data_IF_604777609493
#
_entry.id   IF_604777609493
#
_cell.length_a   1.000
_cell.length_b   1.000
_cell.length_c   1.000
_cell.angle_alpha   90.00
_cell.angle_beta   90.00
_cell.angle_gamma   90.00
#
_symmetry.space_group_name_H-M   'P 1'
#
loop_
_entity.id
_entity.type
_entity.pdbx_description
1 polymer ?
#
# COMPACT_ATOMS: atom_id res chain seq x y z
N UNK A 1 42.89 8.15 1.82
CA UNK A 1 42.19 7.06 3.38
C UNK A 1 44.02 7.36 4.15
N UNK A 2 45.08 6.58 3.70
CA UNK A 2 46.16 6.89 4.15
C UNK A 2 46.35 8.63 4.89
N UNK A 3 46.24 9.22 4.57
CA UNK A 3 46.04 10.93 4.76
C UNK A 3 45.25 11.05 6.34
N UNK A 4 44.18 10.30 6.23
CA UNK A 4 42.95 10.57 7.16
C UNK A 4 43.18 9.86 8.06
N UNK A 5 43.93 8.36 8.05
CA UNK A 5 43.93 7.92 9.30
C UNK A 5 45.22 8.22 10.32
N UNK A 6 46.40 8.60 9.14
CA UNK A 6 47.33 9.50 9.87
C UNK A 6 47.63 10.58 10.56
N UNK A 7 46.30 11.32 10.28
CA UNK A 7 45.62 12.43 11.03
C UNK A 7 44.99 12.42 12.04
N UNK A 8 44.43 11.04 12.21
CA UNK A 8 43.52 11.07 13.27
C UNK A 8 43.44 9.11 13.61
N UNK A 9 45.45 8.62 14.51
CA UNK A 9 45.73 7.39 14.35
C UNK A 9 44.50 6.84 15.43
N UNK A 10 44.31 7.28 16.25
CA UNK A 10 43.21 6.51 17.90
C UNK A 10 41.32 6.66 17.43
N UNK A 11 41.18 7.58 16.76
CA UNK A 11 39.98 7.69 16.26
C UNK A 11 39.31 7.34 15.01
N UNK A 12 40.17 7.21 13.98
CA UNK A 12 39.41 6.90 12.23
C UNK A 12 38.53 6.12 12.33
N UNK A 13 38.61 4.77 13.08
CA UNK A 13 37.14 3.89 12.89
C UNK A 13 35.94 4.09 13.50
N UNK A 14 36.12 4.89 14.81
CA UNK A 14 34.66 5.48 15.43
C UNK A 14 34.22 6.81 14.11
N UNK A 15 35.06 7.82 13.89
CA UNK A 15 34.77 8.17 12.52
C UNK A 15 33.58 7.77 11.38
N UNK A 16 34.70 6.91 11.28
CA UNK A 16 33.81 5.94 9.68
C UNK A 16 33.17 5.27 10.08
N UNK A 17 32.79 4.70 11.48
CA UNK A 17 31.90 3.78 12.13
C UNK A 17 30.37 4.45 12.21
N UNK A 18 30.78 5.98 12.52
CA UNK A 18 30.02 7.37 12.76
C UNK A 18 29.17 7.58 11.44
N UNK A 19 29.79 7.42 10.10
CA UNK A 19 29.57 7.73 8.94
C UNK A 19 29.06 7.29 8.05
N UNK A 20 29.26 6.09 8.02
CA UNK A 20 28.93 4.98 7.19
C UNK A 20 27.59 4.61 6.83
N UNK A 21 26.67 4.85 7.48
CA UNK A 21 24.75 4.93 7.29
C UNK A 21 24.89 6.11 6.89
N UNK A 22 25.48 7.12 6.38
CA UNK A 22 25.23 8.66 5.26
C UNK A 22 26.11 8.66 4.41
N UNK A 23 26.26 7.45 3.91
CA UNK A 23 27.78 7.40 2.54
C UNK A 23 27.27 6.30 1.51
N UNK A 24 27.66 7.08 0.40
CA UNK A 24 26.71 6.31 -0.74
C UNK A 24 27.71 4.67 -0.54
N UNK A 25 26.50 3.44 -1.19
CA UNK A 25 27.04 2.40 -0.91
C UNK A 25 28.41 1.38 -1.55
N UNK A 26 28.92 2.69 -2.60
CA UNK A 26 30.64 2.44 -2.70
C UNK A 26 31.45 2.52 -1.43
N UNK A 27 31.11 3.93 -1.18
CA UNK A 27 32.17 3.88 0.19
C UNK A 27 31.65 3.44 0.88
N UNK A 28 30.63 2.81 1.19
CA UNK A 28 30.04 1.75 2.55
C UNK A 28 31.32 0.58 2.31
N UNK A 29 31.52 0.11 0.83
CA UNK A 29 32.27 -0.82 0.73
C UNK A 29 33.76 -0.85 1.14
N UNK A 30 33.95 0.32 0.69
CA UNK A 30 35.57 1.14 0.96
C UNK A 30 35.57 1.11 2.95
N UNK A 31 34.95 1.70 3.21
CA UNK A 31 34.92 1.42 4.43
C UNK A 31 34.93 0.40 5.34
N UNK A 32 34.00 -0.80 5.14
CA UNK A 32 33.67 -1.94 5.38
C UNK A 32 35.03 -2.64 5.23
N UNK A 33 35.42 -3.01 3.69
CA UNK A 33 36.69 -3.28 4.00
C UNK A 33 38.22 -2.85 4.59
N UNK A 34 37.99 -1.50 4.52
CA UNK A 34 39.55 -1.02 5.80
C UNK A 34 38.87 -1.43 7.16
N UNK A 35 37.75 -1.31 7.53
CA UNK A 35 38.04 -1.97 8.92
C UNK A 35 38.06 -3.62 9.52
N UNK A 36 37.21 -4.04 8.18
CA UNK A 36 37.47 -6.33 8.39
C UNK A 36 39.44 -5.88 7.88
N UNK A 37 40.19 -5.46 7.16
CA UNK A 37 41.51 -5.37 7.00
C UNK A 37 41.77 -5.08 7.88
N UNK A 38 41.80 -4.21 9.67
CA UNK A 38 42.29 -3.85 10.62
C UNK A 38 41.65 -4.31 11.74
N UNK A 39 40.88 -5.81 11.52
CA UNK A 39 40.32 -6.36 12.49
C UNK A 39 39.15 -5.60 13.31
N UNK A 40 38.40 -4.68 12.81
CA UNK A 40 37.14 -4.12 13.57
C UNK A 40 35.82 -4.61 12.60
N UNK A 41 35.76 -6.13 12.32
CA UNK A 41 34.88 -6.66 11.85
C UNK A 41 33.47 -6.56 13.16
N UNK A 42 33.84 -6.84 14.39
CA UNK A 42 32.82 -7.10 15.25
C UNK A 42 32.32 -5.55 15.80
N UNK A 43 33.04 -4.58 16.09
CA UNK A 43 32.10 -2.49 15.93
C UNK A 43 31.43 -2.96 14.37
N UNK A 44 31.63 -2.99 13.43
CA UNK A 44 31.19 -3.20 12.20
C UNK A 44 30.01 -3.68 12.62
N UNK A 45 29.75 -5.01 13.19
CA UNK A 45 28.76 -5.69 13.24
C UNK A 45 27.64 -5.12 14.15
N UNK A 46 27.97 -4.59 15.27
CA UNK A 46 27.41 -4.04 16.45
C UNK A 46 26.69 -2.24 16.00
N UNK A 47 27.53 -1.55 15.20
CA UNK A 47 26.77 -0.66 14.71
C UNK A 47 25.39 -0.64 13.64
N UNK A 48 26.00 -2.02 12.33
CA UNK A 48 24.69 -2.15 11.72
C UNK A 48 23.75 -3.18 12.66
N UNK A 49 23.88 -3.83 13.44
CA UNK A 49 22.78 -4.44 14.15
C UNK A 49 21.92 -3.53 14.71
N UNK A 50 22.63 -2.34 15.38
CA UNK A 50 21.90 -1.48 16.26
C UNK A 50 21.20 0.00 15.33
N UNK A 51 21.46 -0.10 13.82
CA UNK A 51 20.96 1.02 12.98
C UNK A 51 19.49 0.17 12.28
N UNK A 52 20.25 -1.28 11.56
CA UNK A 52 18.64 -2.03 11.68
C UNK A 52 17.61 -2.22 12.37
N UNK A 53 17.91 -2.75 13.69
CA UNK A 53 17.12 -2.82 14.58
C UNK A 53 16.07 -1.63 15.03
N UNK A 54 16.94 -0.24 15.38
CA UNK A 54 16.48 1.09 15.38
C UNK A 54 16.06 1.65 14.24
N UNK A 55 15.34 0.91 13.29
CA UNK A 55 15.00 1.50 11.89
C UNK A 55 15.79 2.37 11.30
N UNK A 56 16.47 3.22 11.60
CA UNK A 56 17.73 4.30 11.67
C UNK A 56 18.64 3.82 10.23
N UNK A 57 18.90 2.82 9.39
CA UNK A 57 19.89 2.04 8.52
C UNK A 57 19.14 2.89 7.32
N UNK A 58 20.51 3.34 6.35
CA UNK A 58 20.40 4.26 4.89
C UNK A 58 19.55 3.74 3.60
N UNK A 59 19.61 3.32 2.89
CA UNK A 59 19.42 3.11 1.80
C UNK A 59 20.60 2.56 1.16
N UNK A 60 21.57 3.42 0.90
CA UNK A 60 22.64 3.13 0.51
C UNK A 60 23.37 2.22 1.39
N UNK A 61 23.42 2.19 2.54
CA UNK A 61 23.85 1.10 3.62
C UNK A 61 23.45 -0.20 3.39
N UNK A 62 22.17 -0.21 3.60
CA UNK A 62 21.19 -1.65 3.10
C UNK A 62 21.47 -2.19 1.61
N UNK A 63 21.77 -1.32 0.61
CA UNK A 63 22.08 -1.47 -0.64
C UNK A 63 23.37 -2.04 -0.36
N UNK A 64 24.25 -1.64 0.34
CA UNK A 64 25.72 -2.58 0.26
C UNK A 64 25.49 -3.42 1.09
N UNK A 65 25.24 -3.32 1.81
CA UNK A 65 24.87 -5.29 3.02
C UNK A 65 24.47 -6.70 1.93
N UNK A 66 23.21 -5.62 1.43
CA UNK A 66 22.48 -6.62 0.13
C UNK A 66 23.10 -7.28 -0.97
N UNK A 67 24.27 -6.47 -1.20
CA UNK A 67 25.14 -6.73 -2.21
C UNK A 67 26.86 -7.33 -1.67
N UNK A 68 26.83 -7.01 -0.12
CA UNK A 68 28.05 -7.96 -0.13
C UNK A 68 27.73 -9.46 0.56
N UNK A 69 26.49 -9.57 1.08
CA UNK A 69 26.26 -11.36 1.32
C UNK A 69 26.91 -12.30 1.67
N UNK A 70 28.19 -11.51 2.48
CA UNK A 70 29.38 -12.60 3.23
C UNK A 70 28.93 -13.36 4.25
N UNK A 71 29.47 -14.34 4.52
CA UNK A 71 29.27 -15.37 5.42
C UNK A 71 30.03 -14.43 6.77
N UNK A 72 30.81 -13.36 6.80
CA UNK A 72 30.88 -12.56 7.42
C UNK A 72 29.88 -11.63 8.26
N UNK A 73 28.71 -11.74 7.50
CA UNK A 73 27.40 -10.99 8.02
C UNK A 73 25.99 -11.85 8.02
N UNK A 74 26.32 -13.22 8.14
CA UNK A 74 24.86 -14.00 8.16
C UNK A 74 24.53 -14.17 9.00
N UNK A 75 24.99 -13.63 10.55
CA UNK A 75 24.15 -13.76 11.94
C UNK A 75 23.53 -12.09 11.60
N UNK A 76 23.91 -11.58 10.88
CA UNK A 76 22.72 -10.20 10.69
C UNK A 76 22.09 -10.32 9.60
N UNK A 77 22.16 -11.03 8.58
CA UNK A 77 21.18 -10.97 7.56
C UNK A 77 20.46 -11.91 7.77
N UNK A 78 19.10 -11.11 7.71
CA UNK A 78 17.67 -11.64 8.10
C UNK A 78 16.59 -11.11 7.79
N UNK A 79 15.43 -11.09 8.23
CA UNK A 79 14.18 -10.82 7.73
C UNK A 79 14.15 -9.16 8.39
N UNK A 80 15.11 -8.57 9.22
CA UNK A 80 15.08 -7.55 10.24
C UNK A 80 15.65 -6.50 8.97
N UNK A 81 16.46 -6.77 8.51
CA UNK A 81 16.98 -6.28 7.08
C UNK A 81 16.19 -6.41 5.84
N UNK A 82 15.18 -7.12 5.37
CA UNK A 82 14.26 -6.55 4.66
C UNK A 82 13.53 -6.00 5.32
N UNK A 83 13.02 -6.07 6.35
CA UNK A 83 12.27 -4.59 7.26
C UNK A 83 12.70 -3.17 6.87
N UNK A 84 13.93 -3.23 7.39
CA UNK A 84 14.50 -2.05 7.32
C UNK A 84 15.28 -1.66 5.80
N UNK A 85 14.82 -2.27 5.09
CA UNK A 85 14.77 -1.81 3.62
C UNK A 85 13.67 -1.41 3.28
N UNK A 86 12.69 -1.56 3.81
CA UNK A 86 10.83 -1.39 3.54
C UNK A 86 11.02 -0.46 4.17
N UNK A 87 11.26 0.18 5.31
CA UNK A 87 11.29 1.31 5.99
C UNK A 87 11.94 2.39 5.55
N UNK A 88 13.51 1.89 5.03
CA UNK A 88 14.89 3.08 4.78
C UNK A 88 13.94 3.29 3.28
N UNK A 89 13.41 2.89 2.47
CA UNK A 89 12.37 3.48 1.03
C UNK A 89 11.58 4.30 1.53
N UNK A 90 10.69 4.06 2.27
CA UNK A 90 9.25 4.88 2.56
C UNK A 90 10.08 6.25 3.11
N UNK A 91 10.76 6.42 3.89
CA UNK A 91 11.19 7.52 4.44
C UNK A 91 12.09 8.13 3.49
N UNK A 92 12.57 7.79 2.34
CA UNK A 92 13.05 8.01 0.93
C UNK A 92 12.37 8.87 -0.09
N UNK A 93 11.11 8.24 -0.02
CA UNK A 93 10.24 8.51 -1.03
C UNK A 93 9.82 9.80 -1.57
N UNK A 94 10.03 10.49 -0.64
CA UNK A 94 9.48 12.19 -0.89
C UNK A 94 10.90 12.35 -1.39
N UNK A 95 12.14 12.27 -1.48
CA UNK A 95 13.70 12.91 -1.38
C UNK A 95 13.68 12.49 -2.60
N UNK A 96 13.69 13.87 -3.53
CA UNK A 96 14.21 13.55 -5.54
C UNK A 96 15.34 13.44 -5.60
N UNK A 97 15.97 13.62 -4.52
CA UNK A 97 17.39 13.85 -4.56
C UNK A 97 18.08 12.47 -4.22
N UNK A 98 17.65 11.72 -4.17
CA UNK A 98 18.18 9.75 -3.28
C UNK A 98 17.55 9.25 -4.26
N UNK A 99 18.04 8.06 -4.87
CA UNK A 99 18.27 6.92 -5.65
C UNK A 99 17.45 5.86 -5.34
N UNK A 100 16.83 5.48 -6.24
CA UNK A 100 15.88 3.95 -6.23
C UNK A 100 16.74 2.83 -6.28
N UNK A 101 17.73 3.04 -6.45
CA UNK A 101 19.09 1.49 -6.87
C UNK A 101 18.85 0.91 -5.32
N UNK A 102 17.77 0.73 -4.63
CA UNK A 102 17.82 -0.09 -3.66
C UNK A 102 16.34 -1.15 -3.88
N UNK A 103 15.56 -0.32 -4.49
CA UNK A 103 14.14 -0.62 -4.83
C UNK A 103 14.68 -1.60 -6.47
N UNK A 104 15.35 -1.15 -6.97
CA UNK A 104 15.52 -1.65 -8.26
C UNK A 104 16.18 -2.75 -8.07
N UNK A 105 17.56 -3.10 -7.19
CA UNK A 105 18.16 -3.99 -6.85
C UNK A 105 17.44 -5.01 -6.29
N UNK A 106 16.39 -5.22 -5.31
CA UNK A 106 15.15 -5.82 -4.48
C UNK A 106 14.53 -6.02 -5.82
N UNK A 107 14.43 -5.75 -6.58
CA UNK A 107 13.05 -6.17 -7.79
C UNK A 107 14.18 -6.80 -8.79
N UNK A 108 15.62 -6.94 -9.21
CA UNK A 108 16.29 -7.18 -9.86
C UNK A 108 16.79 -8.73 -9.23
N UNK A 109 17.37 -8.78 -7.85
CA UNK A 109 17.86 -10.00 -6.99
C UNK A 109 16.35 -10.75 -6.92
N UNK A 110 16.47 -12.27 -7.61
CA UNK A 110 15.26 -12.72 -7.53
C UNK A 110 15.75 -13.87 -5.76
N UNK A 111 16.84 -13.54 -5.45
CA UNK A 111 17.09 -14.95 -4.26
C UNK A 111 17.69 -13.75 -2.75
N UNK A 112 17.28 -13.07 -3.06
CA UNK A 112 18.01 -11.68 -2.23
C UNK A 112 16.33 -11.73 -0.80
N UNK A 113 15.62 -11.82 -1.06
CA UNK A 113 14.32 -11.67 -0.24
C UNK A 113 14.39 -13.81 0.59
N UNK A 114 14.46 -14.19 -0.62
CA UNK A 114 14.28 -15.63 -0.38
C UNK A 114 15.63 -16.14 1.38
N UNK A 115 16.37 -15.43 0.84
CA UNK A 115 17.97 -15.71 1.72
C UNK A 115 17.36 -15.18 3.28
N UNK A 116 17.20 -13.54 2.82
CA UNK A 116 16.40 -13.27 4.20
C UNK A 116 15.88 -13.66 4.78
N UNK A 117 14.85 -14.77 4.39
CA UNK A 117 13.87 -14.99 5.29
C UNK A 117 14.04 -16.71 5.67
N UNK A 118 15.25 -16.82 5.00
CA UNK A 118 15.40 -18.13 5.21
C UNK A 118 15.14 -18.87 6.73
N UNK A 119 15.64 -18.46 7.98
CA UNK A 119 15.79 -18.95 9.18
C UNK A 119 14.15 -17.88 9.71
N UNK A 120 13.34 -17.27 9.37
CA UNK A 120 12.15 -17.09 9.86
C UNK A 120 11.50 -17.54 10.31
N UNK A 121 10.62 -17.71 11.19
CA UNK A 121 9.63 -18.12 11.49
C UNK A 121 7.75 -17.75 10.77
N UNK A 122 7.23 -18.42 11.01
CA UNK A 122 6.15 -18.13 10.17
C UNK A 122 5.23 -16.94 10.46
N UNK A 123 5.10 -16.25 11.51
CA UNK A 123 4.96 -15.27 12.43
C UNK A 123 5.35 -13.87 11.88
N UNK A 124 7.06 -13.71 11.66
CA UNK A 124 8.03 -12.89 11.34
C UNK A 124 6.97 -13.09 9.80
N UNK A 125 7.11 -14.50 8.76
CA UNK A 125 6.98 -14.02 7.43
C UNK A 125 5.13 -13.74 7.10
N UNK A 126 4.41 -13.23 8.04
CA UNK A 126 3.35 -12.70 8.01
C UNK A 126 3.62 -11.43 8.22
N UNK A 127 4.04 -11.11 8.89
CA UNK A 127 4.12 -9.36 9.32
C UNK A 127 5.20 -8.54 7.85
N UNK A 128 6.30 -9.60 7.79
CA UNK A 128 6.65 -9.13 5.96
C UNK A 128 5.93 -9.07 5.14
N UNK A 129 5.13 -9.75 4.89
CA UNK A 129 4.29 -10.14 3.85
C UNK A 129 3.52 -8.95 4.33
N UNK A 130 2.44 -8.63 5.54
CA UNK A 130 1.73 -7.46 5.49
C UNK A 130 2.49 -6.41 5.28
N UNK A 131 3.76 -6.14 5.83
CA UNK A 131 4.15 -5.06 5.50
C UNK A 131 4.90 -4.73 4.19
N UNK A 132 5.14 -5.64 3.63
CA UNK A 132 5.60 -5.82 1.66
C UNK A 132 4.03 -5.08 0.92
N UNK A 133 3.31 -5.63 1.50
CA UNK A 133 1.45 -5.22 1.01
C UNK A 133 1.25 -4.17 1.14
N UNK A 134 1.54 -3.14 2.15
CA UNK A 134 1.17 -2.08 2.87
C UNK A 134 1.83 -0.63 2.31
N UNK A 135 3.12 -1.42 1.89
CA UNK A 135 4.04 -0.36 1.75
C UNK A 135 4.05 0.42 0.17
N UNK A 136 4.36 1.65 0.28
CA UNK A 136 3.71 2.07 -0.87
C UNK A 136 5.09 2.68 -2.20
N UNK A 137 6.18 1.83 -1.83
CA UNK A 137 7.74 2.24 -2.31
C UNK A 137 7.32 0.50 -3.66
N UNK A 138 6.58 0.23 -3.66
CA UNK A 138 6.14 -0.68 -4.89
C UNK A 138 4.80 -0.55 -5.83
N UNK A 139 4.65 -0.73 -7.09
CA UNK A 139 3.58 -1.04 -7.50
C UNK A 139 2.75 -2.60 -7.49
N UNK A 140 1.68 -2.61 -7.53
CA UNK A 140 0.75 -3.53 -7.63
C UNK A 140 1.40 -5.09 -8.07
N UNK A 141 2.20 -4.95 -9.64
CA UNK A 141 3.01 -5.66 -9.98
C UNK A 141 4.15 -6.33 -9.43
N UNK A 142 5.25 -5.23 -8.87
CA UNK A 142 6.27 -5.67 -8.02
C UNK A 142 5.84 -6.05 -7.23
N UNK A 143 5.13 -5.86 -6.04
CA UNK A 143 4.55 -6.43 -5.12
C UNK A 143 4.16 -7.61 -4.91
N UNK A 144 3.01 -8.28 -6.29
CA UNK A 144 2.99 -9.50 -6.43
C UNK A 144 3.73 -10.48 -6.68
N UNK A 145 5.42 -9.95 -7.37
CA UNK A 145 6.20 -10.13 -7.73
C UNK A 145 7.28 -10.69 -6.60
N UNK A 146 7.46 -9.89 -6.06
CA UNK A 146 8.02 -10.23 -4.56
C UNK A 146 7.45 -11.04 -3.67
N UNK A 147 5.75 -10.70 -3.36
CA UNK A 147 5.32 -11.93 -2.55
C UNK A 147 5.04 -13.16 -3.21
N UNK A 148 5.35 -13.47 -4.75
CA UNK A 148 5.43 -14.67 -5.06
C UNK A 148 6.97 -15.50 -4.74
N UNK A 149 8.07 -14.47 -4.47
CA UNK A 149 9.36 -15.10 -3.74
C UNK A 149 9.08 -15.71 -2.36
N UNK A 150 8.47 -15.07 -1.95
CA UNK A 150 8.41 -15.49 -0.48
C UNK A 150 7.24 -16.95 -0.61
N UNK A 151 6.20 -16.34 -0.57
CA UNK A 151 5.54 -17.88 -1.23
C UNK A 151 6.20 -18.70 -1.78
N UNK A 152 6.92 -19.15 -2.66
CA UNK A 152 7.98 -20.18 -3.15
C UNK A 152 8.53 -21.23 -2.01
N UNK A 153 9.78 -19.90 -0.92
CA UNK A 153 10.20 -20.67 -0.29
C UNK A 153 9.33 -20.79 1.35
N UNK A 154 8.31 -20.38 1.48
CA UNK A 154 7.09 -20.24 2.39
C UNK A 154 6.18 -20.71 1.86
N UNK A 155 5.42 -21.64 1.65
CA UNK A 155 4.21 -22.34 1.13
C UNK A 155 3.29 -22.20 2.02
N UNK A 156 3.48 -22.83 3.05
CA UNK A 156 2.51 -21.84 4.54
C UNK A 156 1.96 -20.37 4.40
N UNK A 157 2.52 -19.45 4.10
CA UNK A 157 2.56 -18.17 3.49
C UNK A 157 1.57 -17.99 2.66
N UNK A 158 1.69 -19.11 1.56
CA UNK A 158 0.86 -18.99 0.52
C UNK A 158 -1.03 -18.66 1.17
N UNK A 159 -1.36 -19.00 1.88
CA UNK A 159 -2.80 -18.77 2.55
C UNK A 159 -2.70 -17.42 3.60
N UNK A 160 -1.51 -16.72 3.26
CA UNK A 160 -1.56 -15.08 4.45
C UNK A 160 -1.60 -14.28 2.17
N UNK A 161 -1.02 -14.63 1.49
CA UNK A 161 -0.95 -13.75 0.36
C UNK A 161 -2.58 -14.57 -0.61
N UNK A 162 -3.07 -15.59 -0.04
CA UNK A 162 -4.13 -16.47 -0.91
C UNK A 162 -5.73 -16.45 0.50
N UNK A 163 -4.67 -15.54 1.48
CA UNK A 163 -6.19 -15.75 2.79
C UNK A 163 -7.24 -14.52 2.42
N UNK A 164 -8.24 -15.40 1.93
CA UNK A 164 -9.63 -14.77 1.69
C UNK A 164 -9.77 -13.16 1.53
N UNK A 165 -8.59 -12.98 0.34
CA UNK A 165 -9.24 -11.50 -0.42
C UNK A 165 -9.40 -12.78 -1.53
N UNK A 166 -11.03 -13.49 -1.43
CA UNK A 166 -11.39 -13.95 -2.82
C UNK A 166 -10.90 -12.85 -3.88
N UNK A 167 -11.49 -13.57 -5.34
CA UNK A 167 -10.75 -12.92 -6.18
C UNK A 167 -12.31 -11.44 -6.50
N UNK A 168 -12.94 -11.19 -5.29
CA UNK A 168 -13.88 -9.59 -5.34
C UNK A 168 -12.77 -8.78 -5.16
N UNK A 169 -11.42 -9.05 -4.54
CA UNK A 169 -10.71 -7.77 -4.04
C UNK A 169 -10.26 -6.64 -4.67
N UNK A 170 -10.16 -7.74 -6.43
CA UNK A 170 -9.21 -7.49 -7.37
C UNK A 170 -10.86 -6.38 -8.44
N UNK A 171 -12.16 -6.96 -8.17
CA UNK A 171 -13.11 -6.91 -8.60
C UNK A 171 -14.06 -5.88 -8.15
N UNK A 172 -14.31 -4.89 -8.38
CA UNK A 172 -15.15 -4.00 -7.88
C UNK A 172 -16.71 -3.78 -8.87
N UNK A 173 -17.45 -5.00 -7.86
CA UNK A 173 -18.54 -4.88 -8.10
C UNK A 173 -19.85 -3.33 -7.72
N UNK A 174 -20.20 -2.74 -9.47
CA UNK A 174 -21.03 -1.77 -9.52
C UNK A 174 -22.59 -2.12 -10.66
N UNK A 175 -22.81 -1.41 -10.64
CA UNK A 175 -24.18 -1.54 -11.19
C UNK A 175 -23.53 -1.03 -12.74
N UNK A 176 -24.28 -1.73 -14.17
CA UNK A 176 -24.18 -0.83 -15.40
C UNK A 176 -24.33 0.37 -15.22
N UNK A 177 -25.38 1.31 -14.86
CA UNK A 177 -25.57 2.38 -14.62
C UNK A 177 -24.42 3.19 -14.35
N UNK A 178 -23.67 2.94 -12.97
CA UNK A 178 -22.79 3.33 -12.30
C UNK A 178 -21.60 3.27 -13.02
N UNK A 179 -21.46 2.27 -13.47
CA UNK A 179 -20.07 2.13 -14.79
C UNK A 179 -20.12 3.03 -15.71
N UNK A 180 -20.81 3.42 -16.30
CA UNK A 180 -21.07 4.16 -17.42
C UNK A 180 -21.01 5.50 -16.99
N UNK A 181 -21.40 6.08 -15.91
CA UNK A 181 -21.19 7.54 -15.44
C UNK A 181 -20.27 7.66 -15.02
N UNK A 182 -19.12 6.39 -14.57
CA UNK A 182 -17.96 6.58 -13.98
C UNK A 182 -17.15 6.62 -15.60
N UNK A 183 -17.46 6.15 -16.44
CA UNK A 183 -16.90 6.14 -17.80
C UNK A 183 -16.78 7.63 -18.67
N UNK A 184 -18.41 8.15 -18.34
CA UNK A 184 -18.29 9.74 -18.78
C UNK A 184 -17.67 10.38 -17.98
N UNK A 185 -17.68 10.05 -16.97
CA UNK A 185 -16.81 11.61 -15.95
C UNK A 185 -15.22 11.33 -15.84
N UNK A 186 -14.33 9.89 -16.74
CA UNK A 186 -13.54 10.22 -16.92
C UNK A 186 -13.22 10.78 -18.50
N UNK A 187 -14.13 10.15 -19.48
CA UNK A 187 -13.71 10.69 -20.54
C UNK A 187 -13.88 12.49 -20.30
N UNK A 188 -15.00 12.73 -19.67
CA UNK A 188 -14.76 14.41 -19.99
C UNK A 188 -13.49 14.91 -18.95
N UNK A 189 -13.17 14.19 -18.43
CA UNK A 189 -11.69 14.53 -17.40
C UNK A 189 -10.75 14.68 -18.66
N UNK A 190 -10.66 13.41 -18.87
CA UNK A 190 -9.09 13.28 -20.07
C UNK A 190 -9.43 14.34 -21.21
N UNK A 191 -11.00 14.32 -21.96
CA UNK A 191 -10.67 15.44 -23.10
C UNK A 191 -11.23 16.70 -22.54
N UNK A 192 -12.38 16.80 -22.07
CA UNK A 192 -11.73 18.19 -21.57
C UNK A 192 -11.80 19.07 -20.41
N UNK A 193 -11.74 18.63 -19.74
CA UNK A 193 -11.82 19.21 -17.78
C UNK A 193 -9.22 19.55 -18.07
N UNK A 194 -8.83 18.33 -18.23
CA UNK A 194 -7.67 18.41 -18.12
C UNK A 194 -6.75 19.39 -19.65
N UNK A 195 -7.28 19.10 -21.18
CA UNK A 195 -6.95 19.94 -21.88
C UNK A 195 -7.44 21.64 -21.92
N UNK A 196 -8.23 21.79 -21.11
CA UNK A 196 -9.04 23.18 -20.97
C UNK A 196 -8.11 23.67 -19.72
N UNK A 197 -7.99 22.80 -18.83
CA UNK A 197 -6.82 23.43 -17.96
C UNK A 197 -5.38 23.61 -18.15
N UNK A 198 -4.68 22.93 -19.07
CA UNK A 198 -3.05 23.15 -19.58
C UNK A 198 -3.55 24.59 -20.57
N UNK A 199 -4.40 25.16 -21.05
CA UNK A 199 -4.59 26.24 -21.76
C UNK A 199 -4.67 27.27 -20.87
N UNK A 200 -5.48 27.09 -19.91
CA UNK A 200 -5.21 28.19 -18.60
C UNK A 200 -4.17 28.47 -18.42
N UNK A 201 -3.59 27.41 -17.87
CA UNK A 201 -1.88 27.16 -17.46
C UNK A 201 -1.32 28.09 -18.60
N UNK A 202 -1.23 28.18 -20.07
CA UNK A 202 -0.33 28.27 -20.76
C UNK A 202 -0.78 29.76 -21.04
N UNK A 203 -2.29 30.14 -20.75
CA UNK A 203 -2.66 31.84 -20.69
C UNK A 203 -1.91 32.36 -20.02
N UNK A 204 -1.96 32.05 -18.74
CA UNK A 204 -1.41 32.78 -17.35
C UNK A 204 -0.04 32.73 -17.51
N UNK A 205 0.38 32.02 -17.94
CA UNK A 205 2.26 32.12 -18.34
C UNK A 205 2.67 33.02 -19.21
N UNK A 206 1.61 33.42 -20.07
CA UNK A 206 1.47 34.58 -21.00
C UNK A 206 1.79 35.99 -19.86
N UNK A 207 0.89 35.86 -18.69
CA UNK A 207 0.96 37.64 -18.06
C UNK A 207 2.73 37.79 -17.15
N UNK A 208 3.44 37.27 -17.38
CA UNK A 208 4.60 37.77 -16.92
C UNK A 208 4.90 37.11 -16.00
N UNK A 209 5.08 37.83 -14.58
CA UNK A 209 6.09 37.57 -13.39
C UNK A 209 5.80 36.32 -12.61
N UNK A 210 5.91 34.98 -12.69
CA UNK A 210 5.11 33.50 -12.83
C UNK A 210 5.19 33.66 -10.88
N UNK A 211 6.21 34.23 -10.55
CA UNK A 211 6.84 34.18 -8.67
C UNK A 211 5.00 35.03 -8.07
N UNK A 212 4.79 35.67 -9.00
CA UNK A 212 3.40 36.57 -7.78
C UNK A 212 1.82 36.11 -8.38
N UNK A 213 2.20 35.64 -10.07
CA UNK A 213 0.74 34.99 -10.46
C UNK A 213 -0.01 34.12 -9.65
N UNK A 214 -1.10 35.08 -9.14
CA UNK A 214 -1.76 33.60 -8.55
C UNK A 214 -2.69 32.69 -9.16
N UNK A 215 -3.30 33.38 -10.48
CA UNK A 215 -4.04 32.33 -11.75
C UNK A 215 -3.05 31.10 -11.66
N UNK A 216 -1.62 31.47 -12.41
CA UNK A 216 -1.06 30.47 -12.72
C UNK A 216 -0.92 29.98 -11.09
N UNK A 217 -0.32 29.92 -10.47
CA UNK A 217 -0.39 29.14 -8.83
C UNK A 217 -2.29 28.06 -9.15
N UNK A 218 -2.80 28.56 -8.97
CA UNK A 218 -3.80 28.28 -8.67
C UNK A 218 -4.58 27.24 -10.20
N UNK A 219 -3.89 27.21 -11.03
CA UNK A 219 -4.36 26.42 -12.34
C UNK A 219 -3.37 25.27 -12.22
N UNK A 220 -1.62 25.15 -11.79
CA UNK A 220 -1.29 24.37 -11.07
C UNK A 220 -1.56 23.46 -10.41
N UNK A 221 -2.57 23.93 -9.13
CA UNK A 221 -2.84 23.01 -8.38
C UNK A 221 -4.16 22.27 -9.02
N UNK A 222 -4.96 22.99 -9.32
CA UNK A 222 -5.82 22.24 -10.19
C UNK A 222 -5.43 21.19 -10.93
N UNK A 223 -4.55 21.68 -11.99
CA UNK A 223 -3.49 20.31 -13.00
C UNK A 223 -3.46 19.31 -11.90
N UNK A 224 -3.12 19.72 -10.50
CA UNK A 224 -2.39 18.67 -9.58
C UNK A 224 -4.14 17.76 -9.26
N UNK A 225 -4.84 18.27 -9.05
CA UNK A 225 -6.50 17.44 -8.59
C UNK A 225 -7.07 17.22 -9.76
N UNK A 226 -6.87 17.42 -10.80
CA UNK A 226 -7.23 16.63 -12.40
C UNK A 226 -6.13 15.67 -12.24
N UNK A 227 -5.29 15.17 -12.34
CA UNK A 227 -3.75 14.30 -12.75
C UNK A 227 -4.62 13.05 -11.43
N UNK A 228 -4.44 13.60 -10.43
CA UNK A 228 -4.79 12.70 -9.23
C UNK A 228 -6.31 11.97 -9.58
N UNK A 229 -7.31 12.71 -9.76
CA UNK A 229 -8.79 12.10 -9.83
C UNK A 229 -8.82 11.34 -11.18
N UNK A 230 -8.28 11.56 -12.50
CA UNK A 230 -7.73 10.75 -14.02
C UNK A 230 -7.13 9.41 -13.20
N UNK A 231 -6.10 9.20 -12.28
CA UNK A 231 -5.63 8.08 -11.94
C UNK A 231 -6.19 7.22 -11.10
N UNK A 232 -6.96 8.18 -10.03
CA UNK A 232 -8.03 7.40 -9.32
C UNK A 232 -9.50 6.57 -10.06
N UNK A 233 -9.85 7.16 -10.90
CA UNK A 233 -11.14 6.68 -11.56
C UNK A 233 -10.16 5.54 -13.21
N UNK A 234 -9.07 5.78 -13.27
CA UNK A 234 -8.61 4.64 -14.21
C UNK A 234 -8.32 3.04 -13.71
N UNK A 235 -7.68 3.74 -12.12
CA UNK A 235 -7.24 2.34 -11.62
C UNK A 235 -8.98 1.43 -11.07
N UNK A 236 -9.88 2.16 -10.60
CA UNK A 236 -10.91 1.91 -10.08
C UNK A 236 -11.83 1.26 -11.55
N UNK A 237 -11.99 2.04 -12.48
CA UNK A 237 -12.24 1.29 -13.82
C UNK A 237 -12.11 0.31 -14.34
N UNK A 238 -10.57 -0.20 -14.46
CA UNK A 238 -9.87 -1.31 -14.81
C UNK A 238 -10.97 -2.32 -13.77
N UNK A 239 -10.68 -1.70 -12.60
CA UNK A 239 -11.01 -2.92 -11.36
C UNK A 239 -12.77 -3.13 -11.66
N UNK A 240 -13.27 -2.47 -11.96
CA UNK A 240 -14.77 -2.42 -12.32
C UNK A 240 -15.53 -3.63 -12.62
N UNK A 241 -15.97 -4.11 -12.10
CA UNK A 241 -17.38 -5.55 -12.63
C UNK A 241 -18.77 -4.83 -12.77
N UNK A 242 -19.49 -4.51 -14.52
CA UNK A 242 -20.75 -4.03 -13.83
C UNK A 242 -21.82 -5.59 -13.97
N UNK A 243 -23.58 -5.28 -13.29
CA UNK A 243 -23.81 -6.32 -13.31
C UNK A 243 -25.04 -5.60 -13.02
N UNK A 244 -26.30 -6.73 -13.12
CA UNK A 244 -27.72 -5.71 -13.02
C UNK A 244 -28.56 -6.97 -11.86
N UNK A 245 -26.92 -7.30 -10.82
CA UNK A 245 -27.76 -7.79 -9.92
C UNK A 245 -29.20 -8.71 -9.58
N UNK A 246 -29.34 -9.21 -10.67
CA UNK A 246 -30.46 -10.14 -11.07
C UNK A 246 -30.20 -11.43 -10.97
N UNK A 247 -31.15 -12.34 -10.08
CA UNK A 247 -31.07 -13.55 -9.24
C UNK A 247 -30.34 -13.44 -8.01
N UNK A 248 -29.63 -12.60 -7.55
CA UNK A 248 -29.06 -12.69 -6.12
C UNK A 248 -29.83 -13.84 -5.44
N UNK A 249 -28.56 -14.45 -4.87
CA UNK A 249 -28.92 -15.73 -3.71
C UNK A 249 -29.25 -14.60 -2.44
N UNK A 250 -30.58 -15.93 -1.81
CA UNK A 250 -30.98 -15.20 -0.88
C UNK A 250 -31.13 -15.80 0.38
N UNK A 251 -30.25 -17.08 0.29
CA UNK A 251 -29.70 -17.74 1.56
C UNK A 251 -28.78 -17.10 2.63
N UNK A 252 -28.20 -15.91 2.42
CA UNK A 252 -27.64 -15.77 3.42
C UNK A 252 -27.11 -13.82 3.04
N UNK A 253 -27.35 -12.61 3.35
CA UNK A 253 -26.82 -11.38 3.10
C UNK A 253 -25.72 -10.92 2.03
N UNK A 254 -26.20 -10.76 0.70
CA UNK A 254 -25.06 -10.48 -0.33
C UNK A 254 -25.39 -9.70 -1.30
N UNK A 255 -23.87 -8.94 -2.28
CA UNK A 255 -24.68 -8.10 -3.00
C UNK A 255 -26.11 -8.23 -3.90
N UNK A 256 -26.48 -7.55 -4.04
CA UNK A 256 -28.18 -7.78 -4.67
C UNK A 256 -29.28 -8.30 -3.85
N UNK A 257 -28.77 -8.25 -2.70
CA UNK A 257 -30.12 -8.41 -1.75
C UNK A 257 -30.42 -6.71 -1.25
N UNK A 258 -31.87 -6.95 -0.57
CA UNK A 258 -32.61 -6.38 0.20
C UNK A 258 -33.34 -7.68 1.54
N UNK A 259 -32.08 -6.60 2.65
CA UNK A 259 -32.60 -7.17 4.05
C UNK A 259 -33.25 -6.42 5.11
N UNK A 260 -34.83 -6.94 5.42
CA UNK A 260 -35.23 -6.52 6.74
C UNK A 260 -34.86 -6.57 8.31
N UNK A 261 -34.48 -5.67 8.73
CA UNK A 261 -34.16 -6.16 10.14
C UNK A 261 -34.82 -5.35 11.36
N UNK A 262 -34.67 -5.97 12.39
CA UNK A 262 -35.44 -5.29 13.48
C UNK A 262 -34.47 -5.01 14.50
N UNK A 263 -34.11 -3.84 15.08
CA UNK A 263 -33.85 -3.02 16.36
C UNK A 263 -34.02 -3.58 17.43
N UNK A 264 -33.44 -4.30 18.11
CA UNK A 264 -34.13 -5.39 19.43
C UNK A 264 -34.56 -4.58 20.91
N UNK A 265 -33.82 -3.12 21.08
CA UNK A 265 -33.77 -2.27 21.77
C UNK A 265 -35.19 -1.35 21.83
N UNK A 266 -35.82 -1.40 20.39
CA UNK A 266 -36.63 -0.37 20.05
C UNK A 266 -37.65 -1.08 19.25
N UNK A 267 -37.74 -2.14 18.87
CA UNK A 267 -38.65 -2.95 18.29
C UNK A 267 -39.06 -2.11 16.51
N UNK A 268 -37.99 -1.07 16.37
CA UNK A 268 -38.04 -0.69 14.99
C UNK A 268 -37.25 -1.55 13.84
N UNK A 269 -38.23 -1.06 12.89
CA UNK A 269 -37.77 -2.12 11.42
C UNK A 269 -37.11 -1.24 10.51
N UNK A 270 -35.86 -1.65 10.05
CA UNK A 270 -35.27 -1.01 8.82
C UNK A 270 -35.12 -2.24 8.07
N UNK A 271 -34.53 -1.22 6.55
CA UNK A 271 -34.57 -2.10 5.27
C UNK A 271 -33.23 -1.42 4.82
N UNK A 272 -32.67 -2.23 4.19
CA UNK A 272 -31.19 -2.11 3.58
C UNK A 272 -31.18 -2.78 2.39
N UNK A 273 -31.06 -2.27 1.31
CA UNK A 273 -30.61 -2.56 -0.12
C UNK A 273 -29.18 -2.40 -0.29
N UNK A 274 -28.52 -3.83 0.11
CA UNK A 274 -26.84 -4.27 -0.57
C UNK A 274 -26.40 -4.24 -1.80
N UNK A 275 -25.81 -3.28 -2.29
CA UNK A 275 -25.50 -3.24 -4.13
C UNK A 275 -23.86 -2.91 -3.83
N UNK A 276 -23.72 -2.54 -5.29
CA UNK A 276 -22.02 -2.18 -5.53
C UNK A 276 -21.53 -1.49 -4.99
N UNK A 277 -20.24 -0.89 -5.13
CA UNK A 277 -19.54 0.46 -4.58
C UNK A 277 -19.37 1.51 -4.89
N UNK A 278 -20.66 1.62 -5.85
CA UNK A 278 -20.67 3.67 -7.03
C UNK A 278 -22.41 3.56 -6.81
N UNK A 279 -23.09 2.95 -6.12
CA UNK A 279 -24.76 2.34 -6.15
C UNK A 279 -25.01 2.64 -5.15
N UNK A 280 -24.43 4.07 -4.07
CA UNK A 280 -24.89 4.72 -2.91
C UNK A 280 -25.93 5.74 -3.13
N UNK A 281 -27.29 5.40 -2.68
CA UNK A 281 -28.67 5.65 -2.73
C UNK A 281 -29.10 5.89 -0.81
N UNK A 282 -28.42 6.23 -0.35
CA UNK A 282 -28.66 6.64 1.25
C UNK A 282 -30.54 6.87 1.20
N UNK A 283 -31.61 7.62 0.78
CA UNK A 283 -32.42 8.14 0.51
C UNK A 283 -33.49 7.00 0.25
N UNK A 284 -32.78 5.89 -0.32
CA UNK A 284 -33.75 4.87 -0.88
C UNK A 284 -33.25 3.78 -0.28
N UNK A 285 -32.47 3.77 0.98
CA UNK A 285 -31.66 2.73 1.82
C UNK A 285 -31.09 1.82 0.98
N UNK A 286 -30.20 2.28 -0.20
CA UNK A 286 -29.05 1.79 -1.17
C UNK A 286 -28.20 1.90 -0.35
N UNK A 287 -27.28 0.91 0.35
CA UNK A 287 -25.62 0.90 1.07
C UNK A 287 -24.76 0.42 0.68
N UNK A 288 -23.72 0.83 -0.31
CA UNK A 288 -22.77 -0.01 -0.73
C UNK A 288 -22.06 -1.00 0.24
N UNK A 289 -21.37 -2.14 -0.64
CA UNK A 289 -21.08 -3.24 0.30
C UNK A 289 -20.00 -3.44 1.39
N UNK A 290 -19.11 -2.38 0.83
CA UNK A 290 -18.30 -1.17 1.14
C UNK A 290 -18.28 -0.97 2.37
N UNK A 291 -20.00 -0.49 3.21
CA UNK A 291 -19.96 0.06 4.37
C UNK A 291 -19.90 -0.44 5.27
N UNK A 292 -19.72 0.11 6.39
CA UNK A 292 -20.03 -1.21 7.82
C UNK A 292 -20.79 -1.67 8.20
N UNK A 293 -22.31 -0.98 7.96
CA UNK A 293 -23.30 -1.77 7.96
C UNK A 293 -23.84 -2.70 7.23
N UNK A 294 -23.17 -2.68 5.82
CA UNK A 294 -23.28 -3.68 4.45
C UNK A 294 -22.31 -5.05 5.60
N UNK A 295 -20.85 -4.53 5.71
CA UNK A 295 -19.98 -5.48 6.22
C UNK A 295 -20.54 -6.03 7.20
N UNK A 296 -21.36 -5.65 8.39
CA UNK A 296 -21.67 -6.54 9.31
C UNK A 296 -22.65 -7.43 9.17
N UNK A 297 -23.66 -6.98 7.94
CA UNK A 297 -24.51 -7.85 7.36
C UNK A 297 -24.30 -8.95 6.62
N UNK A 298 -23.27 -8.71 5.95
CA UNK A 298 -22.94 -10.08 5.06
C UNK A 298 -22.42 -11.23 5.33
N UNK A 299 -23.04 -12.16 4.44
CA UNK A 299 -22.68 -13.66 5.07
C UNK A 299 -23.88 -14.04 5.93
N UNK A 300 -24.84 -13.07 6.60
CA UNK A 300 -25.66 -13.44 7.41
C UNK A 300 -26.69 -14.24 7.37
N UNK A 301 -27.75 -14.82 8.02
CA UNK A 301 -28.80 -15.16 7.79
C UNK A 301 -30.45 -14.42 8.18
N UNK A 302 -30.92 -15.14 7.63
CA UNK A 302 -32.38 -14.82 8.76
C UNK A 302 -32.34 -15.50 10.10
N UNK A 303 -32.74 -14.59 10.69
CA UNK A 303 -32.58 -15.19 11.90
C UNK A 303 -31.69 -14.74 13.43
N UNK A 304 -30.94 -14.26 12.14
CA UNK A 304 -29.20 -14.16 13.40
C UNK A 304 -29.25 -13.01 13.33
N UNK A 305 -28.36 -12.34 14.80
CA UNK A 305 -28.49 -10.88 15.09
C UNK A 305 -27.24 -10.13 14.92
N UNK A 306 -26.98 -9.30 14.80
CA UNK A 306 -25.63 -8.30 14.17
C UNK A 306 -25.97 -7.10 14.95
N UNK A 307 -24.62 -6.23 15.27
CA UNK A 307 -24.03 -5.22 16.06
C UNK A 307 -23.65 -4.18 14.83
N UNK A 308 -23.86 -3.09 14.94
CA UNK A 308 -23.38 -2.02 13.59
C UNK A 308 -23.47 -0.64 14.50
N UNK A 309 -22.66 0.38 14.02
CA UNK A 309 -23.23 1.58 14.49
C UNK A 309 -24.65 2.07 13.01
N UNK A 310 -25.65 2.76 13.60
CA UNK A 310 -26.42 3.62 13.04
C UNK A 310 -26.44 5.26 13.97
N UNK A 311 -26.32 5.97 12.72
CA UNK A 311 -26.69 7.31 13.64
C UNK A 311 -25.75 7.74 14.89
N UNK A 312 -24.59 7.23 15.30
CA UNK A 312 -23.78 7.03 16.01
C UNK A 312 -23.87 6.75 17.50
N UNK A 313 -24.57 5.77 17.15
CA UNK A 313 -24.76 4.84 18.66
C UNK A 313 -24.83 3.28 17.59
N UNK A 314 -23.83 2.39 18.47
CA UNK A 314 -24.14 1.14 18.39
C UNK A 314 -25.41 0.22 18.88
N UNK A 315 -25.62 -0.57 17.97
CA UNK A 315 -27.14 -0.99 18.23
C UNK A 315 -27.32 -2.65 17.65
N UNK A 316 -28.20 -3.30 18.25
CA UNK A 316 -28.69 -4.88 18.15
C UNK A 316 -29.74 -4.66 17.02
N UNK A 317 -29.48 -5.46 16.36
CA UNK A 317 -30.38 -6.35 15.39
C UNK A 317 -30.88 -7.67 14.77
N UNK A 318 -31.96 -7.73 14.55
CA UNK A 318 -32.29 -9.35 14.47
C UNK A 318 -32.63 -9.14 12.90
N UNK A 319 -32.29 -10.02 11.90
CA UNK A 319 -32.19 -10.40 10.31
C UNK A 319 -33.57 -11.04 10.26
N UNK A 320 -34.98 -10.37 10.16
CA UNK A 320 -36.65 -10.97 9.70
C UNK A 320 -36.47 -11.55 8.54
N UNK A 321 -36.18 -10.61 7.12
CA UNK A 321 -35.97 -11.14 6.01
C UNK A 321 -34.69 -10.88 4.83
N UNK A 322 -34.63 -11.88 4.05
CA UNK A 322 -33.71 -11.67 2.68
C UNK A 322 -34.17 -11.34 1.23
N UNK A 323 -34.49 -10.88 0.45
CA UNK A 323 -35.49 -10.48 -0.83
C UNK A 323 -34.37 -10.02 -1.67
N UNK A 324 -34.68 -10.66 -3.22
CA UNK A 324 -33.31 -10.11 -4.39
C UNK A 324 -34.11 -8.98 -4.33
N UNK A 325 -33.28 -7.90 -4.53
CA UNK A 325 -33.03 -6.63 -5.23
C UNK A 325 -33.89 -7.03 -6.82
N UNK A 326 -34.87 -6.01 -6.60
CA UNK A 326 -35.43 -6.08 -8.05
C UNK A 326 -35.53 -4.30 -8.50
N UNK A 327 -35.20 -4.02 -9.97
CA UNK A 327 -35.24 -2.99 -10.56
C UNK A 327 -36.42 -2.78 -10.71
N UNK A 328 -36.87 -1.75 -10.33
CA UNK A 328 -39.02 -1.23 -10.56
C UNK A 328 -38.62 -0.50 -12.53
#
# INVERSE_FOLDING_TARGET
MQSFKDSNPEHWHEALLGVINTVSAKLCTEFAHLLIHEGRLAPLKEMLARVISQHTAGSELLLWLSKERSDAFADILGPEVFRAMLTAMERDQFNEKKSNKLRDYILDDQELIVELIESADLEVIKDLTRALQLSPCFDDMDKRSLLARIVKSYPAAQALISGEQSKQDSSLVVSWESLERRKTEYDELVHKKIPANSKEIAAAREHGDLRENHEYKSAKEMQKLLMRRKGELESQLVRARGTDFANAATDTVGIGTRVKVTELGTQHMETFTILGAWDSEPEKGIVTYLTPIAQSLLNRKVGEEVEFELAGAKKHFRIDAIEPYKTV
#
